data_IF_971601266474
#
_entry.id   IF_971601266474
#
_cell.length_a   1.000
_cell.length_b   1.000
_cell.length_c   1.000
_cell.angle_alpha   90.00
_cell.angle_beta   90.00
_cell.angle_gamma   90.00
#
_symmetry.space_group_name_H-M   'P 1'
#
loop_
_entity.id
_entity.type
_entity.pdbx_description
1 polymer ?
#
# COMPACT_ATOMS: atom_id res chain seq x y z
N UNK A 1 -17.75 -3.91 -9.30
CA UNK A 1 -18.25 -3.78 -8.49
C UNK A 1 -17.66 -3.20 -7.50
N UNK A 2 -17.81 -1.89 -7.32
CA UNK A 2 -17.16 -1.30 -6.00
C UNK A 2 -16.96 -2.39 -4.84
N UNK A 3 -15.70 -2.32 -4.47
CA UNK A 3 -15.35 -2.83 -2.92
C UNK A 3 -16.07 -2.07 -1.98
N UNK A 4 -16.80 -3.33 -1.34
CA UNK A 4 -17.99 -3.12 -0.45
C UNK A 4 -16.68 -2.17 0.76
N UNK A 5 -17.56 -1.33 1.31
CA UNK A 5 -16.24 -0.52 2.36
C UNK A 5 -15.99 -1.00 3.50
N UNK A 6 -15.12 -1.25 4.11
CA UNK A 6 -14.55 -1.84 5.52
C UNK A 6 -15.91 -0.82 6.47
N UNK A 7 -15.89 -1.90 7.43
CA UNK A 7 -17.24 -1.63 8.37
C UNK A 7 -16.56 -0.45 9.34
N UNK A 8 -17.56 0.55 9.03
CA UNK A 8 -17.48 1.16 10.30
C UNK A 8 -17.72 0.69 11.55
N UNK A 9 -16.69 0.39 12.03
CA UNK A 9 -17.19 -0.35 13.59
C UNK A 9 -16.16 0.12 14.68
N UNK A 10 -16.32 0.97 15.73
CA UNK A 10 -16.38 1.37 16.81
C UNK A 10 -15.78 0.16 18.02
N UNK A 11 -16.22 -0.98 18.08
CA UNK A 11 -15.75 -2.18 18.68
C UNK A 11 -14.81 -3.11 17.76
N UNK A 12 -14.26 -3.94 18.71
CA UNK A 12 -12.50 -4.75 17.93
C UNK A 12 -13.70 -5.85 17.60
N UNK A 13 -13.14 -6.03 16.49
CA UNK A 13 -13.66 -6.82 15.60
C UNK A 13 -13.14 -8.83 16.49
N UNK A 14 -13.98 -9.38 16.00
CA UNK A 14 -14.10 -10.66 16.58
C UNK A 14 -12.80 -11.66 15.90
N UNK A 15 -11.97 -12.80 16.01
CA UNK A 15 -11.38 -13.38 15.13
C UNK A 15 -12.41 -14.23 14.03
N UNK A 16 -13.26 -14.32 14.48
CA UNK A 16 -14.07 -15.62 13.85
C UNK A 16 -15.15 -14.46 12.36
N UNK A 17 -15.01 -13.15 13.56
CA UNK A 17 -15.86 -12.11 12.48
C UNK A 17 -15.12 -11.81 11.05
N UNK A 18 -13.57 -11.61 11.57
CA UNK A 18 -12.72 -11.53 10.39
C UNK A 18 -12.71 -12.46 9.45
N UNK A 19 -12.27 -13.59 9.75
CA UNK A 19 -12.45 -15.01 9.59
C UNK A 19 -13.17 -15.22 7.97
N UNK A 20 -14.24 -14.71 8.58
CA UNK A 20 -15.74 -14.84 7.86
C UNK A 20 -16.13 -13.89 7.04
N UNK A 21 -15.59 -12.17 7.39
CA UNK A 21 -14.96 -11.48 6.48
C UNK A 21 -13.97 -11.54 5.43
N UNK A 22 -13.11 -12.26 6.13
CA UNK A 22 -11.62 -12.56 4.88
C UNK A 22 -11.87 -13.72 3.72
N UNK A 23 -13.13 -14.68 4.07
CA UNK A 23 -13.14 -15.87 3.24
C UNK A 23 -14.41 -15.11 2.17
N UNK A 24 -15.21 -14.49 2.85
CA UNK A 24 -16.66 -14.12 1.47
C UNK A 24 -15.67 -13.14 0.79
N UNK A 25 -14.66 -12.00 0.94
CA UNK A 25 -14.01 -11.25 0.40
C UNK A 25 -13.11 -12.04 -0.80
N UNK A 26 -12.49 -13.45 -0.69
CA UNK A 26 -12.24 -14.06 -1.03
C UNK A 26 -12.85 -14.98 -2.16
N UNK A 27 -13.89 -15.24 -1.32
CA UNK A 27 -14.91 -15.73 -2.27
C UNK A 27 -15.17 -14.87 -4.09
N UNK A 28 -15.54 -13.43 -3.06
CA UNK A 28 -15.47 -12.43 -4.13
C UNK A 28 -14.66 -12.37 -5.35
N UNK A 29 -13.31 -12.20 -4.79
CA UNK A 29 -12.22 -12.16 -5.45
C UNK A 29 -12.42 -13.32 -6.83
N UNK A 30 -12.76 -14.64 -6.12
CA UNK A 30 -12.31 -15.57 -7.33
C UNK A 30 -13.19 -16.21 -7.94
N UNK A 31 -14.65 -15.65 -7.61
CA UNK A 31 -15.75 -14.98 -8.49
C UNK A 31 -15.12 -14.26 -9.97
N UNK A 32 -14.53 -12.94 -9.66
CA UNK A 32 -14.22 -12.35 -10.43
C UNK A 32 -12.87 -12.11 -11.31
N UNK A 33 -12.03 -12.88 -10.34
CA UNK A 33 -10.61 -13.52 -11.42
C UNK A 33 -10.63 -14.68 -12.04
N UNK A 34 -11.16 -15.70 -11.50
CA UNK A 34 -11.45 -17.34 -12.34
C UNK A 34 -11.51 -17.28 -13.97
N UNK A 35 -12.67 -16.53 -14.34
CA UNK A 35 -13.13 -16.30 -15.33
C UNK A 35 -12.31 -15.76 -16.19
N UNK A 36 -11.26 -14.84 -15.92
CA UNK A 36 -11.44 -13.79 -16.93
C UNK A 36 -9.54 -13.68 -16.94
N UNK A 37 -8.87 -14.47 -15.47
CA UNK A 37 -8.03 -14.50 -15.79
C UNK A 37 -7.31 -15.52 -15.72
N UNK A 38 -6.45 -15.72 -16.89
CA UNK A 38 -5.95 -17.22 -17.70
C UNK A 38 -4.54 -17.36 -17.05
N UNK A 39 -4.22 -16.78 -16.58
CA UNK A 39 -2.75 -17.54 -15.47
C UNK A 39 -3.42 -17.72 -14.07
N UNK A 40 -4.11 -17.50 -13.66
CA UNK A 40 -4.58 -17.85 -12.16
C UNK A 40 -5.94 -18.66 -12.49
N UNK A 41 -6.51 -19.00 -13.57
CA UNK A 41 -7.33 -20.27 -13.69
C UNK A 41 -6.58 -21.47 -14.22
N UNK A 42 -5.27 -21.27 -15.15
CA UNK A 42 -4.60 -22.12 -15.19
C UNK A 42 -3.45 -22.83 -13.85
N UNK A 43 -3.41 -21.98 -13.02
CA UNK A 43 -2.76 -22.08 -11.75
C UNK A 43 -3.25 -23.28 -10.44
N UNK A 44 -4.65 -22.44 -10.50
CA UNK A 44 -5.83 -22.90 -9.70
C UNK A 44 -6.78 -24.10 -10.30
N UNK A 45 -6.33 -24.87 -10.94
CA UNK A 45 -6.77 -25.66 -12.11
C UNK A 45 -6.95 -26.68 -11.02
N UNK A 46 -6.24 -27.15 -10.77
CA UNK A 46 -6.04 -28.48 -9.54
C UNK A 46 -6.86 -28.01 -8.47
N UNK A 47 -7.04 -27.13 -7.34
CA UNK A 47 -7.70 -27.14 -6.60
C UNK A 47 -9.49 -26.77 -7.00
N UNK A 48 -9.98 -26.92 -6.23
CA UNK A 48 -11.59 -26.77 -5.69
C UNK A 48 -11.67 -25.22 -5.48
N UNK A 49 -11.55 -24.13 -6.49
CA UNK A 49 -11.19 -22.41 -5.72
C UNK A 49 -12.89 -22.55 -5.80
N UNK A 50 -13.72 -22.60 -6.22
CA UNK A 50 -15.08 -22.70 -6.74
C UNK A 50 -15.89 -22.88 -5.22
N UNK A 51 -15.01 -23.94 -4.26
CA UNK A 51 -15.73 -24.49 -3.36
C UNK A 51 -14.69 -24.57 -1.83
N UNK A 52 -13.83 -23.26 -2.07
CA UNK A 52 -13.36 -22.80 -0.89
C UNK A 52 -14.56 -22.67 0.72
N UNK A 53 -13.97 -23.45 1.62
CA UNK A 53 -14.86 -23.26 2.70
C UNK A 53 -14.60 -22.70 3.83
N UNK A 54 -13.11 -22.78 3.72
CA UNK A 54 -12.39 -22.24 5.15
C UNK A 54 -10.92 -21.37 4.48
N UNK A 55 -10.80 -20.34 5.12
CA UNK A 55 -9.16 -19.90 5.11
C UNK A 55 -8.13 -21.52 5.27
N UNK A 56 -8.04 -22.24 5.85
CA UNK A 56 -7.12 -23.11 6.09
C UNK A 56 -7.20 -24.20 4.76
N UNK A 57 -8.36 -24.03 3.65
CA UNK A 57 -8.16 -24.91 2.33
C UNK A 57 -6.99 -24.34 1.69
N UNK A 58 -6.92 -23.17 1.75
CA UNK A 58 -5.53 -22.10 1.33
C UNK A 58 -4.41 -22.89 1.52
N UNK A 59 -3.60 -23.86 2.52
CA UNK A 59 -2.93 -24.32 2.65
C UNK A 59 -2.64 -25.60 1.34
N UNK A 60 -3.62 -25.64 1.14
CA UNK A 60 -3.32 -26.67 -0.32
C UNK A 60 -2.81 -26.48 -1.39
N UNK A 61 -3.11 -24.71 -1.69
CA UNK A 61 -3.05 -24.20 -3.08
C UNK A 61 -1.52 -23.62 -3.08
N UNK A 62 -1.46 -23.73 -4.50
CA UNK A 62 -0.12 -23.80 -4.76
C UNK A 62 0.81 -22.07 -4.98
N UNK A 63 2.04 -22.10 -4.26
CA UNK A 63 2.03 -20.33 -3.92
C UNK A 63 2.52 -20.13 -5.57
N UNK A 64 1.95 -18.78 -5.85
CA UNK A 64 2.70 -17.82 -6.85
C UNK A 64 4.14 -17.46 -6.91
N UNK A 65 4.86 -17.58 -7.61
CA UNK A 65 6.07 -17.12 -7.21
C UNK A 65 6.16 -16.09 -8.59
N UNK A 66 7.75 -14.99 -8.30
CA UNK A 66 7.55 -13.81 -8.80
C UNK A 66 8.24 -14.02 -10.82
N UNK A 67 9.15 -15.82 -10.72
CA UNK A 67 9.34 -15.81 -11.90
C UNK A 67 8.32 -16.34 -12.93
N UNK A 68 6.84 -16.65 -12.11
CA UNK A 68 6.07 -16.98 -13.10
C UNK A 68 5.48 -15.86 -13.67
N UNK A 69 5.07 -15.15 -12.68
CA UNK A 69 4.27 -13.97 -13.23
C UNK A 69 5.38 -12.88 -14.54
N UNK A 70 6.42 -13.15 -14.34
CA UNK A 70 7.65 -12.10 -15.33
C UNK A 70 7.65 -13.36 -16.47
N UNK A 71 7.81 -14.33 -16.54
CA UNK A 71 7.56 -15.47 -17.39
C UNK A 71 6.24 -15.45 -18.10
N UNK A 72 5.12 -15.34 -18.04
CA UNK A 72 3.94 -14.91 -18.04
C UNK A 72 3.66 -13.33 -19.31
N UNK A 73 4.41 -12.59 -18.68
CA UNK A 73 4.74 -11.25 -19.34
C UNK A 73 4.23 -11.45 -20.84
N UNK A 74 3.85 -10.25 -21.60
CA UNK A 74 4.05 -10.31 -23.33
C UNK A 74 3.65 -9.24 -23.35
N UNK A 75 4.68 -8.65 -24.74
CA UNK A 75 4.36 -7.43 -25.52
C UNK A 75 4.34 -6.41 -24.44
N UNK A 76 4.74 -6.11 -23.28
CA UNK A 76 5.23 -4.97 -21.97
C UNK A 76 4.35 -5.02 -20.71
N UNK A 77 2.73 -6.17 -21.19
CA UNK A 77 2.14 -6.09 -20.12
C UNK A 77 2.36 -7.59 -19.01
N UNK A 78 2.18 -7.86 -17.80
CA UNK A 78 1.80 -9.32 -17.48
C UNK A 78 0.77 -9.52 -17.55
N UNK A 79 1.14 -10.94 -17.77
CA UNK A 79 0.36 -11.86 -18.46
C UNK A 79 -0.86 -12.66 -17.24
N UNK A 80 -0.92 -11.80 -15.81
CA UNK A 80 -1.81 -11.93 -15.14
C UNK A 80 -2.93 -11.06 -14.85
N UNK A 81 -2.96 -10.29 -16.13
CA UNK A 81 -4.01 -9.02 -16.24
C UNK A 81 -5.53 -9.79 -16.20
N UNK A 82 -6.05 -9.16 -15.36
CA UNK A 82 -7.79 -9.94 -15.37
C UNK A 82 -8.58 -9.00 -16.22
N UNK A 83 -8.28 -8.09 -16.41
CA UNK A 83 -9.46 -6.88 -17.09
C UNK A 83 -8.36 -6.38 -18.53
N UNK A 84 -9.40 -5.92 -19.75
CA UNK A 84 -8.70 -5.74 -20.65
C UNK A 84 -7.69 -4.13 -20.39
N UNK A 85 -6.61 -3.63 -20.47
CA UNK A 85 -5.54 -2.63 -20.90
C UNK A 85 -6.40 -1.79 -19.87
N UNK A 86 -7.31 -1.15 -21.16
CA UNK A 86 -7.96 0.26 -20.83
C UNK A 86 -8.36 0.25 -19.35
N UNK A 87 -8.99 -0.54 -19.04
CA UNK A 87 -9.26 -1.05 -17.50
C UNK A 87 -8.40 -0.12 -16.22
N UNK A 88 -6.86 -0.61 -16.35
CA UNK A 88 -6.17 -0.46 -15.59
C UNK A 88 -5.63 1.60 -16.06
N UNK A 89 -5.67 2.21 -14.58
CA UNK A 89 -5.52 3.61 -14.50
C UNK A 89 -4.62 4.21 -13.81
N UNK A 90 -3.75 2.83 -13.31
CA UNK A 90 -2.22 2.87 -12.98
C UNK A 90 -1.51 2.05 -12.84
N UNK A 91 -0.07 2.15 -13.12
CA UNK A 91 0.99 1.47 -13.10
C UNK A 91 2.13 1.63 -11.89
N UNK A 92 2.73 0.47 -10.96
CA UNK A 92 3.81 0.55 -10.78
C UNK A 92 4.69 -0.82 -11.24
N UNK A 93 5.17 -0.82 -10.16
CA UNK A 93 6.63 -1.83 -10.36
C UNK A 93 7.09 -1.64 -8.88
N UNK A 94 7.71 -3.31 -9.21
CA UNK A 94 8.78 -3.41 -7.76
C UNK A 94 9.81 -3.13 -8.15
N UNK A 95 10.65 -3.02 -6.78
CA UNK A 95 12.46 -2.83 -7.10
C UNK A 95 13.36 -3.04 -7.92
N UNK A 96 12.92 -4.65 -8.12
CA UNK A 96 13.55 -5.53 -9.22
C UNK A 96 15.15 -6.17 -8.18
N UNK A 97 15.34 -5.44 -6.78
CA UNK A 97 16.38 -5.76 -6.33
C UNK A 97 16.82 -7.45 -6.51
N UNK A 98 16.43 -8.24 -6.95
CA UNK A 98 16.13 -9.28 -7.17
C UNK A 98 16.14 -10.23 -8.70
N UNK A 99 16.15 -9.07 -9.20
CA UNK A 99 15.98 -10.00 -10.88
C UNK A 99 15.24 -8.28 -11.53
N UNK A 100 14.45 -8.62 -12.39
CA UNK A 100 13.61 -7.53 -13.62
C UNK A 100 12.28 -7.34 -12.71
N UNK A 101 11.90 -6.01 -12.09
CA UNK A 101 11.18 -5.30 -11.62
C UNK A 101 9.61 -6.12 -12.32
N UNK A 102 8.71 -6.32 -11.50
CA UNK A 102 7.65 -6.81 -11.92
C UNK A 102 6.24 -5.40 -11.88
N UNK A 103 6.18 -5.48 -13.29
CA UNK A 103 4.74 -4.47 -13.42
C UNK A 103 3.61 -4.82 -12.50
N UNK A 104 3.00 -4.05 -11.70
CA UNK A 104 1.57 -3.94 -11.22
C UNK A 104 0.45 -3.11 -12.01
N UNK A 105 -1.04 -3.29 -12.08
CA UNK A 105 -0.82 -2.57 -12.61
C UNK A 105 -3.21 -2.55 -11.91
N UNK A 106 -3.15 -1.40 -11.88
CA UNK A 106 -4.19 -1.14 -10.55
C UNK A 106 -5.84 -0.16 -11.86
N UNK A 107 -6.84 -1.19 -11.86
CA UNK A 107 -8.08 -0.16 -12.18
C UNK A 107 -8.35 0.60 -11.07
N UNK A 108 -9.24 1.72 -11.18
CA UNK A 108 -9.99 2.78 -10.29
C UNK A 108 -10.66 1.80 -9.09
N UNK A 109 -10.98 0.75 -9.29
CA UNK A 109 -11.81 -0.24 -7.86
C UNK A 109 -10.47 -0.42 -7.12
N UNK A 110 -9.12 -1.13 -7.84
CA UNK A 110 -8.60 -1.47 -6.82
C UNK A 110 -7.83 -0.29 -6.31
N UNK A 111 -7.54 1.29 -6.84
CA UNK A 111 -7.13 2.38 -6.26
C UNK A 111 -8.10 2.98 -4.83
N UNK A 112 -9.24 2.58 -5.57
CA UNK A 112 -9.92 3.06 -4.19
C UNK A 112 -10.24 1.95 -2.62
N UNK A 113 -9.86 1.12 -3.38
CA UNK A 113 -9.92 -0.26 -2.51
C UNK A 113 -8.52 0.13 -1.63
N UNK A 114 -7.23 0.32 -2.37
CA UNK A 114 -6.01 1.04 -1.28
C UNK A 114 -6.64 2.41 -0.25
N UNK A 115 -7.38 3.24 -1.25
CA UNK A 115 -7.86 4.71 -0.34
C UNK A 115 -8.75 4.08 1.30
N UNK A 116 -9.06 3.07 1.12
CA UNK A 116 -9.94 2.31 1.86
C UNK A 116 -9.13 1.80 3.09
N UNK A 117 -7.70 0.79 2.65
CA UNK A 117 -7.28 0.75 3.42
C UNK A 117 -5.96 1.72 4.42
N UNK A 118 -6.00 2.95 3.39
CA UNK A 118 -5.36 4.06 4.22
C UNK A 118 -6.02 4.77 4.83
N UNK A 119 -7.43 4.38 4.77
CA UNK A 119 -8.47 5.26 6.01
C UNK A 119 -8.73 4.62 7.19
N UNK A 120 -8.33 3.68 7.11
CA UNK A 120 -8.18 2.70 8.69
C UNK A 120 -6.70 2.93 9.15
N UNK A 121 -5.99 3.06 8.83
CA UNK A 121 -4.73 3.49 8.96
C UNK A 121 -4.54 4.71 9.70
N UNK A 122 -4.76 5.79 8.90
CA UNK A 122 -5.07 7.04 8.90
C UNK A 122 -6.28 7.42 10.46
N UNK A 123 -7.18 6.45 10.66
CA UNK A 123 -8.00 6.58 11.47
C UNK A 123 -7.43 6.25 12.57
N UNK A 124 -6.53 5.61 12.74
CA UNK A 124 -5.53 4.84 13.72
C UNK A 124 -4.39 5.75 14.33
N UNK A 125 -4.00 6.54 13.31
CA UNK A 125 -3.23 7.43 13.87
C UNK A 125 -3.69 8.89 14.40
N UNK A 126 -5.42 8.95 14.04
CA UNK A 126 -5.85 9.82 14.45
C UNK A 126 -5.51 11.03 13.46
N UNK A 127 -5.54 11.01 12.42
CA UNK A 127 -4.73 11.81 11.06
C UNK A 127 -6.29 12.90 10.38
N UNK A 128 -6.04 13.92 10.88
CA UNK A 128 -7.15 14.68 10.48
C UNK A 128 -6.76 15.33 9.44
N UNK A 129 -8.21 16.08 8.92
CA UNK A 129 -8.56 17.24 8.00
C UNK A 129 -7.48 18.56 8.04
N UNK A 130 -6.91 18.73 9.26
CA UNK A 130 -6.11 19.84 9.90
C UNK A 130 -4.76 19.55 9.60
N UNK A 131 -4.53 18.09 9.55
CA UNK A 131 -2.84 17.81 9.22
C UNK A 131 -2.25 17.94 8.23
N UNK A 132 -1.19 18.27 8.11
CA UNK A 132 -0.07 18.73 7.27
C UNK A 132 1.16 17.20 7.26
N UNK A 133 0.94 16.47 5.77
CA UNK A 133 1.71 15.56 6.43
C UNK A 133 2.55 15.33 4.96
N UNK A 134 4.04 14.94 6.20
CA UNK A 134 5.29 15.49 4.87
C UNK A 134 5.69 14.11 4.56
N UNK A 135 5.26 13.86 3.01
CA UNK A 135 5.50 12.56 2.57
C UNK A 135 7.06 12.06 2.23
N UNK A 136 8.27 12.48 3.38
CA UNK A 136 9.51 11.95 2.81
C UNK A 136 9.68 10.84 2.02
N UNK A 137 9.66 10.69 0.79
CA UNK A 137 10.09 9.82 0.04
C UNK A 137 10.37 10.35 -1.62
N UNK A 138 11.29 9.29 -2.28
CA UNK A 138 11.28 10.12 -3.58
C UNK A 138 10.55 8.96 -4.17
N UNK A 139 9.01 8.99 -4.24
CA UNK A 139 8.15 8.58 -4.87
C UNK A 139 8.20 7.04 -5.76
N UNK A 140 9.03 7.62 -6.80
CA UNK A 140 8.96 6.66 -8.23
C UNK A 140 7.80 5.74 -8.57
N UNK A 141 8.16 4.63 -9.27
CA UNK A 141 6.94 3.84 -9.66
C UNK A 141 6.29 2.72 -8.56
N UNK A 142 6.35 2.78 -7.67
CA UNK A 142 6.18 2.15 -5.87
C UNK A 142 5.01 3.02 -5.40
N UNK A 143 3.94 1.59 -5.44
CA UNK A 143 2.50 2.10 -5.16
C UNK A 143 2.46 2.23 -3.40
N UNK A 144 3.43 2.29 -2.72
CA UNK A 144 3.15 2.84 -1.19
C UNK A 144 3.37 3.64 -1.25
N UNK A 145 4.23 4.49 -1.05
CA UNK A 145 3.80 6.16 -1.15
C UNK A 145 3.10 7.32 -1.76
N UNK A 146 3.01 6.75 -2.72
CA UNK A 146 1.83 7.22 -3.75
C UNK A 146 0.39 6.83 -3.11
N UNK A 147 0.09 5.92 -2.64
CA UNK A 147 -0.99 5.52 -2.27
C UNK A 147 -1.64 6.08 -1.26
N UNK A 148 -0.70 5.98 0.04
CA UNK A 148 -0.56 7.03 1.58
C UNK A 148 -0.54 8.62 0.98
N UNK A 149 0.01 9.07 -0.37
CA UNK A 149 -0.20 10.50 -0.71
C UNK A 149 -1.73 11.02 -0.85
N UNK A 150 -2.23 9.80 -1.45
CA UNK A 150 -3.37 10.45 -2.76
C UNK A 150 -4.51 10.05 -0.56
N UNK A 151 -3.87 9.25 -0.24
CA UNK A 151 -5.09 9.10 1.00
C UNK A 151 -5.29 9.93 1.76
N UNK A 152 -3.94 10.70 2.02
CA UNK A 152 -4.14 12.24 2.81
C UNK A 152 -4.92 12.84 2.49
N UNK A 153 -4.82 13.25 0.82
CA UNK A 153 -5.33 13.99 0.03
C UNK A 153 -7.19 13.94 0.07
N UNK A 154 -7.21 12.24 -0.01
CA UNK A 154 -8.55 11.58 0.08
C UNK A 154 -9.40 12.03 1.40
N UNK A 155 -8.50 12.12 2.18
CA UNK A 155 -9.32 12.78 3.90
C UNK A 155 -9.21 14.19 3.87
N UNK A 156 -8.58 14.89 3.13
CA UNK A 156 -8.82 16.81 3.51
C UNK A 156 -7.49 17.52 3.62
N UNK A 157 -6.35 16.30 4.15
CA UNK A 157 -5.33 16.58 4.82
C UNK A 157 -4.54 17.51 3.95
N UNK A 158 -3.39 18.29 4.25
CA UNK A 158 -2.45 18.66 3.69
C UNK A 158 -1.27 17.55 3.19
N UNK A 159 -1.63 17.16 2.05
CA UNK A 159 0.02 16.57 1.51
C UNK A 159 1.20 16.59 1.16
N UNK A 160 2.09 16.99 1.32
CA UNK A 160 3.31 17.71 1.00
C UNK A 160 4.31 16.61 0.43
N UNK A 161 4.46 17.02 -0.86
CA UNK A 161 5.52 15.69 -1.56
C UNK A 161 7.06 16.37 -1.47
N UNK A 162 8.12 15.83 -0.58
CA UNK A 162 9.26 16.20 -0.72
C UNK A 162 10.24 14.84 -1.49
N UNK A 163 9.55 14.45 -2.75
CA UNK A 163 10.40 13.82 -3.79
C UNK A 163 11.61 14.61 -4.15
N UNK A 164 12.60 13.95 -4.28
CA UNK A 164 13.86 14.85 -5.12
C UNK A 164 14.40 15.99 -4.37
N UNK A 165 14.16 15.65 -3.30
CA UNK A 165 14.70 17.17 -2.37
C UNK A 165 15.86 16.32 -1.43
N UNK A 166 16.94 17.14 -0.96
CA UNK A 166 17.69 16.43 0.13
C UNK A 166 16.96 16.45 1.69
N UNK A 167 18.21 15.72 2.12
CA UNK A 167 17.43 15.96 3.56
C UNK A 167 17.36 16.89 4.29
N UNK A 168 18.01 17.49 4.33
CA UNK A 168 18.22 19.25 4.92
C UNK A 168 17.03 19.93 4.34
N UNK A 169 16.88 19.75 3.20
CA UNK A 169 15.51 20.48 2.53
C UNK A 169 14.22 20.21 2.95
N UNK A 170 13.96 19.22 3.30
CA UNK A 170 13.33 18.44 3.92
C UNK A 170 12.71 18.46 5.12
N UNK A 171 13.44 18.40 6.32
CA UNK A 171 13.63 19.23 7.54
C UNK A 171 13.29 20.34 7.24
N UNK A 172 13.73 21.12 6.32
CA UNK A 172 13.15 22.63 6.33
C UNK A 172 12.02 22.90 5.72
N UNK A 173 11.76 22.10 4.84
CA UNK A 173 10.10 21.95 4.09
C UNK A 173 8.87 21.35 5.38
N UNK A 174 9.37 20.65 6.04
CA UNK A 174 8.87 20.17 7.66
C UNK A 174 8.59 21.30 8.60
N UNK A 175 9.66 22.12 8.18
CA UNK A 175 9.97 23.10 9.98
C UNK A 175 8.51 24.69 9.06
N UNK A 176 8.70 24.97 7.62
CA UNK A 176 8.18 26.03 7.12
C UNK A 176 6.65 25.40 6.92
N UNK A 177 6.25 24.42 6.41
CA UNK A 177 4.57 24.37 6.67
C UNK A 177 3.99 23.51 7.82
N UNK A 178 5.21 23.75 8.92
CA UNK A 178 4.80 23.04 9.88
C UNK A 178 3.73 22.04 10.17
N UNK A 179 4.57 21.00 9.47
CA UNK A 179 4.30 19.29 9.17
C UNK A 179 3.92 18.91 10.81
N UNK A 180 2.76 18.12 10.90
CA UNK A 180 2.05 17.89 11.54
C UNK A 180 2.35 16.26 11.86
N UNK A 181 2.61 15.38 10.67
CA UNK A 181 3.08 13.69 10.29
C UNK A 181 3.92 13.86 9.26
N UNK A 182 4.87 13.20 9.62
CA UNK A 182 5.92 12.53 8.32
C UNK A 182 5.75 10.66 7.87
N UNK A 183 5.36 10.74 7.11
CA UNK A 183 5.53 9.43 5.95
C UNK A 183 6.98 9.23 5.40
N UNK A 184 7.50 8.00 5.78
CA UNK A 184 8.74 7.71 5.86
C UNK A 184 9.11 6.48 5.63
N UNK A 185 10.28 5.87 5.31
CA UNK A 185 11.01 4.39 5.94
C UNK A 185 11.35 4.36 7.12
N UNK A 186 11.11 3.54 8.22
CA UNK A 186 12.06 3.40 9.18
C UNK A 186 13.52 4.23 9.06
N UNK A 187 14.36 3.46 7.95
CA UNK A 187 16.05 3.87 8.17
C UNK A 187 15.89 5.41 7.69
N UNK A 188 15.06 5.69 6.80
CA UNK A 188 15.23 7.03 6.88
C UNK A 188 14.26 8.17 7.90
N UNK A 189 13.32 7.79 8.57
CA UNK A 189 13.05 8.58 9.37
C UNK A 189 14.47 8.55 10.65
N UNK A 190 15.06 7.95 10.75
CA UNK A 190 16.08 7.39 11.29
C UNK A 190 17.35 8.78 10.84
N UNK A 191 17.53 8.63 9.79
CA UNK A 191 18.90 9.14 9.12
C UNK A 191 18.14 11.08 8.99
N UNK A 192 16.94 11.00 9.22
CA UNK A 192 16.64 12.65 8.92
C UNK A 192 16.99 13.03 10.57
N UNK A 193 16.94 12.48 11.44
CA UNK A 193 17.09 12.71 12.85
C UNK A 193 18.80 12.61 12.56
N UNK A 194 19.33 12.09 12.34
CA UNK A 194 21.18 12.32 12.04
C UNK A 194 21.44 13.62 11.75
N UNK A 195 20.75 13.73 10.48
CA UNK A 195 20.75 14.90 9.68
C UNK A 195 20.17 16.10 10.49
N UNK A 196 19.19 16.00 11.00
CA UNK A 196 18.87 17.09 11.79
C UNK A 196 19.67 17.78 13.34
N UNK A 197 20.23 16.20 13.76
CA UNK A 197 21.55 16.49 14.73
C UNK A 197 22.67 17.40 14.24
N UNK A 198 23.03 17.16 13.10
CA UNK A 198 24.56 17.52 12.34
C UNK A 198 24.10 19.49 12.01
N UNK A 199 22.98 19.56 11.86
CA UNK A 199 22.19 20.99 11.15
C UNK A 199 21.97 21.49 12.59
N UNK A 200 21.91 21.17 13.71
CA UNK A 200 21.47 21.43 14.92
C UNK A 200 20.17 22.26 15.12
N UNK A 201 19.55 21.39 14.15
CA UNK A 201 18.05 21.25 13.90
C UNK A 201 17.05 20.59 15.18
N UNK A 202 16.41 21.70 15.78
CA UNK A 202 15.27 20.95 17.18
C UNK A 202 14.09 20.34 17.09
N UNK A 203 14.21 18.98 16.47
CA UNK A 203 13.12 18.21 16.27
C UNK A 203 11.82 18.50 17.10
N UNK A 204 12.39 18.72 18.48
CA UNK A 204 11.09 18.98 19.09
C UNK A 204 10.49 20.12 19.21
N UNK A 205 11.21 21.37 18.36
CA UNK A 205 10.39 22.12 18.23
C UNK A 205 9.53 21.83 16.64
N UNK A 206 9.47 20.77 15.78
CA UNK A 206 8.47 20.83 15.16
C UNK A 206 7.10 20.28 15.91
N UNK A 207 6.25 20.45 14.75
CA UNK A 207 4.42 19.89 15.44
C UNK A 207 4.49 18.89 14.88
N UNK A 208 5.16 17.67 14.80
CA UNK A 208 5.19 16.63 14.42
C UNK A 208 4.97 15.49 15.47
N UNK A 209 3.69 15.00 15.82
CA UNK A 209 3.21 14.39 16.54
C UNK A 209 2.87 12.70 16.04
N UNK A 210 3.18 13.05 14.92
CA UNK A 210 2.97 11.07 14.42
C UNK A 210 4.15 10.98 13.26
N UNK A 211 4.85 9.74 13.27
CA UNK A 211 5.47 9.25 12.42
C UNK A 211 4.78 7.97 12.00
N UNK A 212 4.64 7.95 10.47
CA UNK A 212 3.90 6.59 9.86
C UNK A 212 4.97 6.20 9.00
N UNK A 213 5.50 4.87 9.42
CA UNK A 213 6.65 4.18 8.84
C UNK A 213 6.38 2.90 7.93
N UNK A 214 6.83 2.77 6.47
CA UNK A 214 6.41 1.96 5.80
C UNK A 214 7.79 1.32 4.84
N UNK A 215 7.86 0.25 4.51
CA UNK A 215 8.14 -0.52 3.50
C UNK A 215 10.04 -1.13 3.86
N UNK A 216 10.42 -0.93 5.35
CA UNK A 216 11.25 -1.86 5.91
C UNK A 216 10.13 -2.57 7.08
N UNK A 217 10.75 -3.56 7.51
CA UNK A 217 10.24 -4.05 9.08
C UNK A 217 10.69 -3.87 10.16
N UNK A 218 11.48 -1.70 10.06
CA UNK A 218 12.30 -1.46 11.43
C UNK A 218 11.06 -0.92 12.36
N UNK A 219 10.15 -0.70 12.39
CA UNK A 219 9.38 -0.35 13.35
C UNK A 219 8.65 -1.99 14.42
N UNK A 220 8.32 -2.76 13.68
CA UNK A 220 8.24 -4.06 14.21
C UNK A 220 9.25 -4.66 15.05
N UNK A 221 10.75 -4.37 14.77
CA UNK A 221 11.63 -5.05 15.82
C UNK A 221 12.28 -4.26 16.94
N UNK A 222 12.08 -5.41 17.72
CA UNK A 222 12.12 -4.47 19.59
C UNK A 222 13.34 -4.27 19.71
#
# INVERSE_FOLDING_TARGET
>A
MAPSALPERSEPVTRAELEAFKLDRLRGLLRDVLPQNAFCAAKLSRVAADRLASLDDLAEWPFTFKEELVAAASNGLPGNLTWPPERYVRFHQTSGTHGRPLPVFDTRDDWAWWMECWRVILDRGGVTPDDRVLVASSFGPYAGFWSGFEAVIDRGGLAISAGGMPSLGRLQLARSLAATVLMATPSYALHLAEVAEEHKIDLAALPVRLVIVMGEPGGSIP
#
